data_IF_664986909578
#
_entry.id   IF_664986909578
#
_cell.length_a   1.000
_cell.length_b   1.000
_cell.length_c   1.000
_cell.angle_alpha   90.00
_cell.angle_beta   90.00
_cell.angle_gamma   90.00
#
_symmetry.space_group_name_H-M   'P 1'
#
loop_
_entity.id
_entity.type
_entity.pdbx_description
1 polymer ?
#
# COMPACT_ATOMS: atom_id res chain seq x y z
N UNK A 1 9.01 40.62 -30.07
CA UNK A 1 9.35 40.38 -28.74
C UNK A 1 8.18 39.75 -28.35
N UNK A 2 7.33 40.15 -28.18
CA UNK A 2 5.67 39.88 -27.49
C UNK A 2 5.32 38.60 -27.86
N UNK A 3 5.78 37.62 -29.31
CA UNK A 3 5.08 36.91 -30.00
C UNK A 3 6.40 35.85 -28.90
N UNK A 4 7.75 35.87 -29.60
CA UNK A 4 8.28 34.94 -28.85
C UNK A 4 8.31 34.89 -26.99
N UNK A 5 8.27 35.37 -26.16
CA UNK A 5 7.78 35.82 -25.13
C UNK A 5 6.21 34.62 -24.81
N UNK A 6 5.20 34.89 -25.72
CA UNK A 6 4.27 33.86 -25.66
C UNK A 6 4.72 32.82 -25.94
N UNK A 7 5.44 32.71 -27.43
CA UNK A 7 5.55 31.12 -27.43
C UNK A 7 6.26 30.24 -26.18
N UNK A 8 7.23 31.06 -25.75
CA UNK A 8 8.25 30.19 -24.34
C UNK A 8 7.29 30.24 -23.12
N UNK A 9 6.59 31.05 -22.66
CA UNK A 9 6.04 30.88 -22.09
C UNK A 9 4.85 29.31 -22.20
N UNK A 10 3.99 30.08 -22.92
CA UNK A 10 3.12 28.12 -23.70
C UNK A 10 4.36 27.04 -23.90
N UNK A 11 4.79 26.77 -24.50
CA UNK A 11 5.63 25.68 -24.32
C UNK A 11 6.49 25.55 -23.16
N UNK A 12 6.62 26.21 -21.95
CA UNK A 12 7.00 25.68 -21.03
C UNK A 12 6.04 25.36 -20.00
N UNK A 13 4.62 26.32 -19.64
CA UNK A 13 3.67 25.94 -19.44
C UNK A 13 3.02 24.35 -20.22
N UNK A 14 3.46 23.98 -20.89
CA UNK A 14 2.95 23.04 -21.67
C UNK A 14 3.60 21.83 -21.24
N UNK A 15 4.93 21.93 -21.11
CA UNK A 15 6.32 21.20 -20.38
C UNK A 15 5.78 20.81 -18.98
N UNK A 16 5.34 21.50 -18.41
CA UNK A 16 5.23 21.50 -16.32
C UNK A 16 4.25 20.59 -16.65
N UNK A 17 3.00 20.80 -17.19
CA UNK A 17 1.52 20.48 -17.11
C UNK A 17 1.73 19.01 -17.95
N UNK A 18 2.41 18.86 -18.63
CA UNK A 18 2.99 17.08 -19.17
C UNK A 18 3.25 16.42 -17.92
N UNK A 19 4.44 17.32 -17.65
CA UNK A 19 5.04 16.69 -16.36
C UNK A 19 4.62 15.83 -15.34
N UNK A 20 3.44 17.28 -14.70
CA UNK A 20 2.52 16.82 -13.52
C UNK A 20 1.26 15.91 -14.16
N UNK A 21 1.13 15.80 -15.29
CA UNK A 21 -0.38 14.71 -15.47
C UNK A 21 0.53 13.10 -15.70
N UNK A 22 1.51 12.98 -16.25
CA UNK A 22 2.21 11.63 -16.55
C UNK A 22 2.49 10.96 -15.27
N UNK A 23 2.77 11.12 -14.36
CA UNK A 23 2.78 10.36 -12.75
C UNK A 23 1.32 10.06 -12.30
N UNK A 24 0.53 11.07 -12.52
CA UNK A 24 -0.69 11.01 -12.16
C UNK A 24 -1.49 9.61 -12.82
N UNK A 25 -1.15 9.86 -14.42
CA UNK A 25 -2.09 8.68 -15.02
C UNK A 25 -1.12 7.17 -15.04
N UNK A 26 -0.20 7.13 -14.70
CA UNK A 26 0.62 6.44 -14.49
C UNK A 26 0.09 5.43 -12.71
N UNK A 27 -0.30 6.47 -11.81
CA UNK A 27 -0.81 6.06 -10.98
C UNK A 27 -1.97 5.43 -11.37
N UNK A 28 -2.81 6.16 -11.75
CA UNK A 28 -4.38 5.84 -12.34
C UNK A 28 -4.12 3.81 -13.32
N UNK A 29 -3.25 4.38 -14.25
CA UNK A 29 -2.85 2.75 -14.66
C UNK A 29 -2.26 1.84 -13.55
N UNK A 30 -1.75 1.82 -12.98
CA UNK A 30 -1.26 1.18 -11.91
C UNK A 30 -2.13 0.77 -10.84
N UNK A 31 -3.31 1.31 -10.37
CA UNK A 31 -4.17 1.72 -9.83
C UNK A 31 -5.49 0.58 -9.92
N UNK A 32 -5.06 -0.02 -11.11
CA UNK A 32 -6.25 -0.99 -11.76
C UNK A 32 -5.92 -2.46 -11.41
N UNK A 33 -4.71 -2.70 -10.44
CA UNK A 33 -5.87 -3.76 -9.37
C UNK A 33 -5.94 -3.96 -8.59
N UNK A 34 -7.07 -3.89 -8.10
CA UNK A 34 -7.46 -3.70 -6.85
C UNK A 34 -7.83 -5.51 -7.03
N UNK A 35 -6.78 -6.20 -7.16
CA UNK A 35 -6.07 -7.26 -6.47
C UNK A 35 -5.37 -7.18 -5.00
N UNK A 36 -6.05 -6.41 -4.07
CA UNK A 36 -6.16 -6.64 -2.77
C UNK A 36 -6.33 -7.95 -2.46
N UNK A 37 -5.82 -9.08 -2.97
CA UNK A 37 -5.98 -10.39 -2.36
C UNK A 37 -5.56 -10.67 -1.52
N UNK A 38 -6.76 -10.28 -0.24
CA UNK A 38 -6.99 -10.12 1.25
C UNK A 38 -6.93 -12.01 1.67
N UNK A 39 -5.78 -12.32 1.73
CA UNK A 39 -5.28 -13.54 1.86
C UNK A 39 -5.59 -13.73 3.61
N UNK A 40 -6.56 -14.94 3.90
CA UNK A 40 -5.90 -15.07 5.40
C UNK A 40 -4.86 -15.64 5.21
N UNK A 41 -3.83 -15.33 6.34
CA UNK A 41 -2.15 -15.88 6.81
C UNK A 41 -2.27 -17.55 6.14
N UNK A 42 -1.55 -18.20 5.38
CA UNK A 42 -1.85 -19.52 5.17
C UNK A 42 -1.56 -19.80 7.44
N UNK A 43 -1.87 -21.43 7.19
CA UNK A 43 -1.96 -22.02 8.12
C UNK A 43 -0.46 -22.16 9.25
N UNK A 44 0.27 -21.88 8.55
CA UNK A 44 1.71 -22.43 9.01
C UNK A 44 2.57 -21.05 8.38
N UNK A 45 1.62 -19.69 8.45
CA UNK A 45 2.98 -18.75 8.88
C UNK A 45 3.10 -18.32 9.93
N UNK A 46 4.23 -17.64 9.81
CA UNK A 46 4.90 -16.58 11.56
C UNK A 46 3.95 -15.98 12.38
N UNK A 47 2.96 -15.61 11.09
CA UNK A 47 1.99 -14.46 11.63
C UNK A 47 0.84 -15.14 12.43
N UNK A 48 0.64 -16.62 12.31
CA UNK A 48 -0.37 -17.45 12.76
C UNK A 48 0.56 -18.41 14.28
N UNK A 49 1.55 -18.41 14.21
CA UNK A 49 2.68 -18.42 15.07
C UNK A 49 2.28 -17.44 16.18
N UNK A 50 2.82 -16.24 16.01
CA UNK A 50 2.71 -14.65 16.87
C UNK A 50 1.67 -14.73 17.54
N UNK A 51 0.17 -14.75 17.02
CA UNK A 51 -1.04 -14.68 17.36
C UNK A 51 -1.15 -15.98 18.66
N UNK A 52 -0.83 -17.33 18.29
CA UNK A 52 -1.17 -18.36 19.07
C UNK A 52 -0.66 -17.89 20.02
N UNK A 53 0.77 -17.31 20.28
CA UNK A 53 0.90 -16.77 21.72
C UNK A 53 0.48 -15.33 22.44
N UNK A 54 -0.61 -14.89 21.62
CA UNK A 54 -1.63 -13.88 22.80
C UNK A 54 -2.35 -14.14 23.33
N UNK A 55 -2.58 -14.11 24.80
CA UNK A 55 -3.56 -13.87 26.11
C UNK A 55 -4.54 -13.49 25.63
N UNK A 56 -5.29 -13.21 24.56
CA UNK A 56 -5.92 -12.27 24.41
C UNK A 56 -7.09 -13.20 23.04
N UNK A 57 -8.32 -12.29 22.90
CA UNK A 57 -9.21 -12.80 22.11
C UNK A 57 -8.70 -13.02 20.64
N UNK A 58 -8.39 -13.80 20.28
CA UNK A 58 -7.53 -13.79 18.76
C UNK A 58 -8.10 -12.65 17.39
N UNK A 59 -7.87 -11.54 17.39
CA UNK A 59 -8.23 -10.70 16.53
C UNK A 59 -8.09 -11.28 14.94
N UNK A 60 -9.22 -11.10 13.90
CA UNK A 60 -8.48 -11.71 12.61
C UNK A 60 -7.91 -11.07 11.91
N UNK A 61 -6.76 -12.09 11.86
CA UNK A 61 -6.09 -11.12 10.53
C UNK A 61 -6.04 -11.46 8.90
N UNK A 62 -5.67 -10.34 8.51
CA UNK A 62 -5.76 -10.15 6.59
C UNK A 62 -4.28 -9.95 6.11
N UNK A 63 -3.75 -10.48 5.41
CA UNK A 63 -2.44 -10.49 4.77
C UNK A 63 -2.69 -9.47 3.29
N UNK A 64 -2.69 -8.42 3.03
CA UNK A 64 -2.56 -7.49 1.77
C UNK A 64 -1.25 -7.71 1.34
N UNK A 65 -1.43 -8.21 -0.40
CA UNK A 65 -0.63 -8.06 -0.97
C UNK A 65 -0.22 -6.37 -1.62
N UNK A 66 1.01 -6.21 -0.89
CA UNK A 66 1.63 -4.67 -0.85
C UNK A 66 3.04 -4.96 -0.45
N UNK A 67 3.85 -4.74 -1.39
CA UNK A 67 5.57 -4.35 -1.34
C UNK A 67 5.97 -3.31 -0.10
N UNK A 68 5.21 -2.46 -0.06
CA UNK A 68 5.03 -1.62 1.18
C UNK A 68 5.15 -2.17 2.48
N UNK A 69 5.63 -1.83 3.55
CA UNK A 69 5.47 -2.75 4.79
C UNK A 69 4.21 -1.77 5.79
N UNK A 70 3.32 -2.22 6.23
CA UNK A 70 2.48 -1.39 6.31
C UNK A 70 1.14 -2.74 7.62
N UNK A 71 1.01 -2.23 8.69
CA UNK A 71 1.06 -2.38 9.83
C UNK A 71 -0.65 -1.76 9.93
N UNK A 72 -1.80 -1.79 9.94
CA UNK A 72 -2.94 -1.67 11.22
C UNK A 72 -4.06 -2.46 11.55
N UNK A 73 -4.73 -1.81 12.66
CA UNK A 73 -5.62 -2.39 13.14
C UNK A 73 -6.88 -1.65 13.35
N UNK A 74 -8.47 -2.71 13.20
CA UNK A 74 -9.37 -1.65 13.20
C UNK A 74 -10.12 -1.69 14.48
N UNK A 75 -10.71 -0.36 15.09
CA UNK A 75 -11.13 -0.71 16.30
C UNK A 75 -12.35 -1.26 16.23
N UNK A 76 -12.82 -1.50 17.36
CA UNK A 76 -14.22 -1.76 17.92
C UNK A 76 -14.50 -3.25 18.04
N UNK A 77 -15.10 -3.58 18.87
CA UNK A 77 -16.17 -5.16 19.14
C UNK A 77 -15.56 -6.29 18.34
N UNK A 78 -15.11 -6.10 16.86
CA UNK A 78 -14.43 -6.96 15.99
C UNK A 78 -13.26 -6.75 15.40
N UNK A 79 -12.18 -6.76 16.21
CA UNK A 79 -10.69 -6.15 16.09
C UNK A 79 -9.91 -7.17 15.34
N UNK A 80 -9.79 -6.56 13.94
CA UNK A 80 -8.99 -7.29 12.91
C UNK A 80 -7.81 -6.42 12.57
N UNK A 81 -6.74 -7.21 12.10
CA UNK A 81 -5.15 -6.58 12.27
C UNK A 81 -4.92 -7.15 10.45
N UNK A 82 -4.83 -6.00 10.27
CA UNK A 82 -4.19 -5.97 8.34
C UNK A 82 -2.51 -6.10 8.31
N UNK A 83 -2.07 -6.69 7.95
CA UNK A 83 -0.28 -7.25 7.46
C UNK A 83 -0.42 -6.87 6.13
N UNK A 84 0.55 -6.08 4.87
CA UNK A 84 1.63 -6.26 4.12
C UNK A 84 2.32 -7.62 3.86
N UNK A 85 2.23 -8.44 2.48
CA UNK A 85 3.14 -9.38 2.82
C UNK A 85 5.14 -8.49 2.87
N UNK A 86 4.85 -7.41 2.22
CA UNK A 86 5.93 -6.76 2.75
C UNK A 86 6.52 -6.43 4.20
N UNK A 87 5.97 -6.19 4.61
CA UNK A 87 6.04 -6.00 6.55
C UNK A 87 6.13 -8.03 6.62
N UNK A 88 5.67 -8.92 6.25
CA UNK A 88 5.49 -10.04 6.69
C UNK A 88 6.67 -10.97 6.50
N UNK A 89 6.97 -10.63 5.27
CA UNK A 89 8.29 -11.44 4.59
C UNK A 89 9.67 -10.56 5.39
N UNK A 90 9.33 -10.11 6.01
CA UNK A 90 10.77 -8.85 6.45
C UNK A 90 10.58 -9.03 7.79
N UNK A 91 9.92 -9.17 8.43
CA UNK A 91 10.32 -9.02 10.14
C UNK A 91 10.40 -10.77 10.92
N UNK A 92 11.00 -10.86 11.59
CA UNK A 92 11.62 -12.37 12.30
C UNK A 92 10.25 -12.67 13.37
N UNK A 93 9.95 -13.68 14.05
CA UNK A 93 8.85 -14.06 14.95
C UNK A 93 9.08 -13.27 16.06
N UNK A 94 9.97 -12.60 16.57
CA UNK A 94 10.04 -11.92 17.44
C UNK A 94 10.06 -10.65 17.78
N UNK A 95 9.69 -9.90 15.98
CA UNK A 95 9.24 -8.60 15.66
C UNK A 95 7.80 -8.70 15.25
N UNK A 96 7.13 -9.62 15.15
CA UNK A 96 5.60 -9.17 14.78
C UNK A 96 4.72 -9.40 15.91
#
# INVERSE_FOLDING_TARGET
MTLLFFLILSVTTLIFLLQEIIPILRDIYNSKTPDTIIKRPAEYSVVNEAIQSLPVNKPDIFIIEDNHPLLFSTGGNNTAIYLSTGLADTLNKDQI
#
